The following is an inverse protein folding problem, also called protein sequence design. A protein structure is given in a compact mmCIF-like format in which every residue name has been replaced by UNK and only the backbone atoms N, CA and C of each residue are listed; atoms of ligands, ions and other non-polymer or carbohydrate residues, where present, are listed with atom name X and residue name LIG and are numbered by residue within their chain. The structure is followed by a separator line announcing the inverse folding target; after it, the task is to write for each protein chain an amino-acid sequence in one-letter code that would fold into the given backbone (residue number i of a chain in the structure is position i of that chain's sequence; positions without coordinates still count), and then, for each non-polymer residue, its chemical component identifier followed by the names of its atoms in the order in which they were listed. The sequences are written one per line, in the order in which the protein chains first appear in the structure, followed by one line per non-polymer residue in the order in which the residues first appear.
data_IF_538718321828
#
_entry.id   IF_538718321828
#
_cell.length_a   1.000
_cell.length_b   1.000
_cell.length_c   1.000
_cell.angle_alpha   90.00
_cell.angle_beta   90.00
_cell.angle_gamma   90.00
#
_symmetry.space_group_name_H-M   'P 1'
#
loop_
_entity.id
_entity.type
_entity.pdbx_description
1 polymer ?
#
# COMPACT_ATOMS: atom_id res chain seq x y z
N UNK A 1 15.95 -7.90 5.66
CA UNK A 1 14.56 -8.25 5.84
C UNK A 1 14.08 -9.43 5.86
N UNK A 2 12.89 -9.78 6.80
CA UNK A 2 11.87 -11.29 7.20
C UNK A 2 10.95 -10.67 6.47
N UNK A 3 10.48 -11.50 5.97
CA UNK A 3 8.87 -11.65 5.60
C UNK A 3 8.19 -12.76 5.98
N UNK A 4 6.75 -12.56 6.42
CA UNK A 4 5.85 -14.05 6.65
C UNK A 4 4.86 -13.49 5.97
N UNK A 5 4.80 -14.66 4.77
CA UNK A 5 3.68 -13.85 3.32
C UNK A 5 2.63 -15.37 4.06
N UNK A 6 1.65 -14.66 4.62
CA UNK A 6 0.31 -15.44 4.77
C UNK A 6 -0.73 -14.84 4.60
N UNK A 7 -0.88 -14.61 3.43
CA UNK A 7 -2.26 -14.18 2.48
C UNK A 7 -3.22 -13.99 3.07
N UNK A 8 -4.36 -13.68 2.96
CA UNK A 8 -4.11 -12.37 2.70
C UNK A 8 -3.81 -11.70 3.94
N UNK A 9 -2.82 -11.79 4.93
CA UNK A 9 -2.29 -10.94 5.75
C UNK A 9 -0.45 -11.04 5.82
N UNK A 10 0.40 -10.34 5.66
CA UNK A 10 1.88 -10.40 5.29
C UNK A 10 1.81 -9.54 6.61
N UNK A 11 3.32 -9.69 6.99
CA UNK A 11 4.05 -9.04 7.58
C UNK A 11 5.75 -8.83 7.14
N UNK A 12 6.12 -7.48 7.27
CA UNK A 12 7.85 -7.86 6.70
C UNK A 12 8.87 -7.18 7.59
N UNK A 13 9.54 -7.80 8.22
CA UNK A 13 10.40 -6.33 9.36
C UNK A 13 11.72 -6.69 8.70
N UNK A 14 12.00 -5.36 8.77
CA UNK A 14 13.51 -4.15 8.27
C UNK A 14 14.20 -3.99 9.19
N UNK A 15 15.37 -4.47 9.38
CA UNK A 15 16.33 -4.24 11.02
C UNK A 15 17.72 -3.97 10.26
N UNK A 16 18.62 -3.50 11.05
CA UNK A 16 20.03 -3.31 10.64
C UNK A 16 20.56 -3.17 11.55
N UNK A 17 21.08 -4.76 12.13
CA UNK A 17 21.85 -5.23 13.01
C UNK A 17 22.79 -5.32 13.67
N UNK A 18 23.85 -5.00 11.94
CA UNK A 18 24.83 -4.48 11.97
C UNK A 18 25.48 -2.99 12.76
N UNK A 19 24.85 -2.15 12.89
CA UNK A 19 25.14 -0.95 13.03
C UNK A 19 24.15 -0.07 14.12
N UNK A 20 22.77 -0.22 13.99
CA UNK A 20 21.87 0.25 14.51
C UNK A 20 21.12 -0.54 15.83
N UNK A 21 21.70 -2.04 15.54
CA UNK A 21 21.09 -2.93 16.26
C UNK A 21 19.35 -2.40 16.23
N UNK A 22 18.80 -2.67 17.61
CA UNK A 22 17.63 -2.43 17.78
C UNK A 22 16.93 -1.06 18.34
N UNK A 23 17.97 -0.03 17.98
CA UNK A 23 17.60 1.22 17.71
C UNK A 23 17.14 1.60 16.29
N UNK A 24 16.72 0.47 15.30
CA UNK A 24 15.93 0.60 14.09
C UNK A 24 14.98 -0.81 14.09
N UNK A 25 13.83 -0.47 13.29
CA UNK A 25 13.22 -1.39 12.96
C UNK A 25 11.85 -0.68 11.89
N UNK A 26 11.53 -1.38 10.82
CA UNK A 26 10.49 -0.74 9.97
C UNK A 26 9.73 -2.20 10.09
N UNK A 27 8.62 -2.03 10.14
CA UNK A 27 7.61 -2.86 10.23
C UNK A 27 6.83 -2.88 9.52
N UNK A 28 6.54 -3.63 8.37
CA UNK A 28 4.97 -3.37 7.33
C UNK A 28 4.43 -4.57 7.64
N UNK A 29 2.91 -4.51 8.42
CA UNK A 29 1.99 -5.18 7.95
C UNK A 29 0.80 -4.94 7.21
N UNK A 30 0.22 -5.90 6.51
CA UNK A 30 -0.39 -5.55 5.43
C UNK A 30 -1.69 -6.37 5.89
N UNK A 31 -3.21 -6.28 5.11
CA UNK A 31 -4.28 -7.16 5.39
C UNK A 31 -4.94 -6.78 3.94
N UNK A 32 -5.17 -7.51 3.01
CA UNK A 32 -5.87 -7.78 1.49
C UNK A 32 -7.24 -8.29 1.89
N UNK A 33 -7.94 -6.98 1.73
CA UNK A 33 -9.70 -7.14 2.28
C UNK A 33 -10.26 -7.03 0.48
N UNK A 34 -11.27 -7.95 0.90
CA UNK A 34 -12.26 -7.47 -0.42
C UNK A 34 -13.06 -6.54 -0.25
N UNK A 35 -12.73 -5.29 -0.06
CA UNK A 35 -13.44 -3.51 -0.15
C UNK A 35 -12.57 -3.10 -0.74
N UNK A 36 -13.16 -1.48 -0.54
CA UNK A 36 -13.25 -0.53 -0.95
C UNK A 36 -12.12 0.60 0.37
N UNK A 37 -11.31 -0.59 0.69
CA UNK A 37 -10.67 0.18 1.67
C UNK A 37 -11.63 1.07 2.94
N UNK A 38 -13.05 0.72 3.33
CA UNK A 38 -13.60 1.04 4.12
C UNK A 38 -13.60 0.61 5.95
N UNK A 39 -12.93 -0.51 5.93
CA UNK A 39 -12.60 -1.14 7.08
C UNK A 39 -11.72 0.18 8.37
N UNK A 40 -12.51 0.02 9.36
CA UNK A 40 -11.64 1.48 9.80
C UNK A 40 -10.37 0.42 10.96
N UNK A 41 -10.43 -0.07 11.07
CA UNK A 41 -9.30 -0.64 12.17
C UNK A 41 -8.73 -2.34 11.65
N UNK A 42 -8.59 -2.79 10.54
CA UNK A 42 -8.13 -3.95 9.88
C UNK A 42 -7.30 -4.64 10.20
N UNK A 43 -5.89 -4.07 11.02
CA UNK A 43 -4.93 -4.73 11.80
C UNK A 43 -5.70 -4.89 13.32
N UNK A 44 -6.72 -4.92 13.17
CA UNK A 44 -7.12 -4.81 15.04
C UNK A 44 -6.39 -4.28 15.72
N UNK A 45 -5.96 -2.78 15.70
CA UNK A 45 -5.19 -2.43 17.00
C UNK A 45 -5.67 -1.76 17.79
N UNK A 46 -4.89 -1.67 19.01
CA UNK A 46 -5.45 -1.57 20.42
C UNK A 46 -5.60 -0.15 20.36
N UNK A 47 -6.60 0.72 20.90
CA UNK A 47 -7.07 2.04 21.04
C UNK A 47 -6.28 3.36 21.14
N UNK A 48 -5.28 2.67 21.99
CA UNK A 48 -4.36 3.98 22.14
C UNK A 48 -2.85 4.24 20.77
N UNK A 49 -3.25 2.64 20.33
CA UNK A 49 -2.15 3.03 18.99
C UNK A 49 -2.83 3.28 17.93
N UNK A 50 -4.01 3.32 17.71
CA UNK A 50 -5.29 3.16 16.55
C UNK A 50 -5.14 4.82 16.71
N UNK A 51 -5.40 5.90 17.58
CA UNK A 51 -5.68 7.02 18.26
C UNK A 51 -4.07 7.61 17.32
N UNK A 52 -3.02 6.89 17.60
CA UNK A 52 -1.84 7.79 17.08
C UNK A 52 -1.93 7.62 15.14
N UNK A 53 -2.49 6.64 14.86
CA UNK A 53 -2.08 6.17 13.58
C UNK A 53 -2.96 7.54 12.50
N UNK A 54 -1.79 7.50 11.67
CA UNK A 54 -2.74 8.28 10.42
C UNK A 54 -2.78 7.65 9.17
N UNK A 55 -3.89 7.89 8.55
CA UNK A 55 -4.40 6.97 7.37
C UNK A 55 -4.58 7.97 6.33
N UNK A 56 -3.39 7.14 5.51
CA UNK A 56 -2.98 7.58 4.03
C UNK A 56 -4.19 7.02 2.66
N UNK A 57 -4.44 7.73 2.06
CA UNK A 57 -5.28 6.52 0.76
C UNK A 57 -4.40 7.29 -0.40
N UNK A 58 -4.05 6.30 -1.17
CA UNK A 58 -3.40 6.25 -2.01
C UNK A 58 -4.29 5.70 -3.59
N UNK A 59 -4.10 6.84 -4.25
CA UNK A 59 -4.99 6.80 -5.61
C UNK A 59 -4.00 6.58 -6.82
N UNK A 60 -3.77 5.60 -7.72
CA UNK A 60 -3.04 4.96 -8.13
C UNK A 60 -3.33 5.72 -9.60
N UNK A 61 -4.11 6.69 -10.19
CA UNK A 61 -4.73 7.05 -11.32
C UNK A 61 -4.65 8.49 -10.68
N UNK A 62 -4.72 9.29 -10.00
CA UNK A 62 -4.81 10.29 -9.66
C UNK A 62 -3.65 11.14 -8.66
N UNK A 63 -3.00 10.43 -7.81
CA UNK A 63 -2.09 11.19 -7.23
C UNK A 63 -0.65 11.40 -7.61
N UNK A 64 -0.10 12.35 -7.63
CA UNK A 64 1.02 13.11 -8.31
C UNK A 64 2.17 11.85 -7.80
N UNK A 65 2.74 11.51 -9.10
CA UNK A 65 4.01 10.80 -9.23
C UNK A 65 5.00 11.94 -9.37
N UNK A 66 6.55 11.68 -9.14
CA UNK A 66 7.50 12.30 -9.01
C UNK A 66 8.16 12.44 -10.49
N UNK A 67 8.27 13.38 -11.05
CA UNK A 67 8.68 13.09 -12.86
C UNK A 67 9.58 12.60 -12.89
N UNK A 68 10.51 11.82 -11.83
CA UNK A 68 11.60 11.14 -12.23
C UNK A 68 11.52 9.65 -12.25
N UNK A 69 10.14 9.39 -11.19
CA UNK A 69 9.77 7.93 -11.25
C UNK A 69 8.54 7.88 -12.23
N UNK A 70 8.17 8.44 -12.75
CA UNK A 70 6.38 8.59 -13.83
C UNK A 70 7.37 8.25 -15.31
N UNK A 71 6.46 6.76 -15.82
CA UNK A 71 6.57 6.25 -16.82
C UNK A 71 5.31 6.02 -17.47
N UNK A 72 4.98 6.36 -18.97
CA UNK A 72 3.58 6.52 -19.71
C UNK A 72 3.48 4.79 -19.71
N UNK A 73 4.31 3.99 -19.68
CA UNK A 73 3.93 2.39 -19.78
C UNK A 73 3.43 2.06 -18.51
N UNK A 74 3.65 3.02 -17.32
CA UNK A 74 3.28 2.22 -16.30
C UNK A 74 2.29 2.97 -15.22
N UNK A 75 1.84 4.05 -16.17
CA UNK A 75 0.17 5.04 -16.18
C UNK A 75 -0.72 4.39 -16.35
N UNK A 76 -1.66 3.84 -15.26
CA UNK A 76 -2.76 3.47 -15.27
C UNK A 76 -4.00 3.98 -15.74
N UNK A 77 -3.63 5.09 -15.88
CA UNK A 77 -4.62 6.35 -16.79
C UNK A 77 -4.54 6.41 -18.56
N UNK A 78 -3.38 5.70 -18.80
CA UNK A 78 -2.97 5.28 -20.41
C UNK A 78 -3.30 3.94 -20.33
N UNK A 79 -3.36 3.28 -19.85
CA UNK A 79 -3.78 1.42 -20.28
C UNK A 79 -4.29 0.91 -19.96
N UNK A 80 -4.73 -0.02 -20.88
CA UNK A 80 -6.13 -1.12 -21.67
C UNK A 80 -5.30 -2.21 -21.15
N UNK A 81 -5.85 -3.26 -20.21
CA UNK A 81 -5.56 -4.51 -20.35
C UNK A 81 -6.54 -5.48 -21.64
N UNK A 82 -5.68 -6.24 -22.53
CA UNK A 82 -6.39 -6.54 -23.63
C UNK A 82 -7.13 -7.83 -22.90
N UNK A 83 -6.94 -8.42 -22.17
CA UNK A 83 -7.10 -9.71 -21.59
C UNK A 83 -8.57 -9.63 -21.11
N UNK A 84 -8.59 -8.71 -20.05
CA UNK A 84 -9.63 -8.07 -19.00
C UNK A 84 -10.46 -7.57 -19.16
N UNK A 85 -10.34 -6.65 -19.81
CA UNK A 85 -10.71 -5.29 -20.66
C UNK A 85 -11.08 -3.99 -19.73
N UNK A 86 -9.93 -4.44 -18.21
CA UNK A 86 -10.14 -3.60 -17.20
C UNK A 86 -9.30 -1.85 -17.78
N UNK A 87 -9.10 -1.04 -17.01
CA UNK A 87 -9.02 0.52 -17.88
C UNK A 87 -9.01 1.28 -19.04
N UNK A 88 -8.65 2.13 -19.33
CA UNK A 88 -7.87 3.11 -18.49
C UNK A 88 -8.19 3.66 -16.99
N UNK A 89 -7.98 3.81 -16.03
CA UNK A 89 -8.62 4.49 -15.23
C UNK A 89 -8.42 6.15 -15.25
N UNK A 90 -9.86 6.30 -15.49
CA UNK A 90 -9.70 8.10 -15.55
C UNK A 90 -10.82 8.64 -15.11
N UNK A 91 -10.56 10.03 -14.53
CA UNK A 91 -11.78 10.66 -13.63
C UNK A 91 -11.43 10.23 -12.18
N UNK A 92 -12.47 10.93 -11.68
CA UNK A 92 -12.54 10.98 -10.21
C UNK A 92 -13.12 9.15 -9.89
N UNK A 93 -14.14 8.81 -10.78
CA UNK A 93 -14.97 8.09 -10.17
C UNK A 93 -14.51 6.26 -10.90
N UNK A 94 -13.42 6.55 -11.28
CA UNK A 94 -12.78 4.89 -11.20
C UNK A 94 -12.62 3.96 -10.42
N UNK A 95 -12.38 5.14 -8.79
CA UNK A 95 -12.48 4.21 -7.88
C UNK A 95 -13.50 3.33 -7.09
#
# INVERSE_FOLDING_TARGET
EEAWNAYPYCKTVITNPGYMKQGFSITIETMHSPDRGTQENAHFLPPEKLKQREVVFIDIANDTVLTKDYKPTEDPTKMKSEKTGRGPLTGKNWQ
#
